data_IF_491983358790
#
_entry.id   IF_491983358790
#
_cell.length_a   1.000
_cell.length_b   1.000
_cell.length_c   1.000
_cell.angle_alpha   90.00
_cell.angle_beta   90.00
_cell.angle_gamma   90.00
#
_symmetry.space_group_name_H-M   'P 1'
#
loop_
_entity.id
_entity.type
_entity.pdbx_description
1 polymer ?
#
# COMPACT_ATOMS: atom_id res chain seq x y z
N UNK A 1 -10.38 -3.76 -5.72
CA UNK A 1 -8.60 -3.03 -5.91
C UNK A 1 -8.46 -2.30 -4.42
N UNK A 2 -7.25 -2.74 -3.90
CA UNK A 2 -6.92 -1.94 -2.94
C UNK A 2 -7.03 -0.87 -2.21
N UNK A 3 -8.29 -0.38 -2.17
CA UNK A 3 -8.34 1.07 -1.75
C UNK A 3 -8.93 1.79 -0.10
N UNK A 4 -8.18 0.69 0.57
CA UNK A 4 -8.42 0.77 2.06
C UNK A 4 -7.59 -0.11 2.92
N UNK A 5 -6.71 0.60 3.80
CA UNK A 5 -5.70 -0.21 5.08
C UNK A 5 -5.83 0.34 6.31
N UNK A 6 -5.68 -0.32 7.16
CA UNK A 6 -5.41 -0.33 8.54
C UNK A 6 -3.60 -0.02 8.65
N UNK A 7 -3.25 1.23 9.49
CA UNK A 7 -2.12 1.74 9.92
C UNK A 7 -2.06 1.90 10.92
N UNK A 8 -2.40 1.28 12.28
CA UNK A 8 -2.54 1.56 13.04
C UNK A 8 -1.97 1.10 14.76
N UNK A 9 -1.48 -0.33 14.38
CA UNK A 9 -0.97 -0.97 15.50
C UNK A 9 0.37 -1.29 15.34
N UNK A 10 1.24 -0.60 15.53
CA UNK A 10 2.64 -0.01 15.19
C UNK A 10 3.66 -0.77 16.24
N UNK A 11 3.17 -1.22 17.41
CA UNK A 11 4.38 -1.84 18.27
C UNK A 11 5.15 -3.00 18.21
N UNK A 12 4.69 -3.75 16.80
CA UNK A 12 5.43 -5.08 16.31
C UNK A 12 6.04 -4.55 14.73
N UNK A 13 5.64 -3.44 14.03
CA UNK A 13 6.17 -2.65 12.67
C UNK A 13 7.93 -3.10 12.99
N UNK A 14 8.43 -2.57 13.68
CA UNK A 14 9.88 -2.67 14.03
C UNK A 14 10.28 -4.38 13.53
N UNK A 15 9.53 -5.14 14.28
CA UNK A 15 9.87 -6.50 14.10
C UNK A 15 9.20 -7.37 12.74
N UNK A 16 8.54 -7.07 12.68
CA UNK A 16 7.35 -7.33 10.99
C UNK A 16 8.00 -6.76 9.77
N UNK A 17 8.24 -5.57 9.74
CA UNK A 17 8.64 -5.20 8.81
C UNK A 17 9.90 -4.17 8.58
N UNK A 18 10.22 -4.80 7.15
CA UNK A 18 12.21 -4.12 6.97
C UNK A 18 12.34 -3.21 7.19
N UNK A 19 13.26 -2.87 7.23
CA UNK A 19 14.00 -1.36 7.76
C UNK A 19 12.98 -0.10 8.06
N UNK A 20 11.69 -0.84 9.02
CA UNK A 20 11.06 0.47 9.99
C UNK A 20 11.67 1.16 10.65
N UNK A 21 11.69 2.09 10.87
CA UNK A 21 11.84 3.43 11.46
C UNK A 21 10.52 4.07 12.41
N UNK A 22 10.40 3.88 13.63
CA UNK A 22 9.28 4.84 14.11
C UNK A 22 9.60 6.24 14.57
N UNK A 23 8.04 6.39 13.20
CA UNK A 23 7.95 8.25 13.55
C UNK A 23 7.80 8.62 15.00
N UNK A 24 8.58 9.52 15.12
CA UNK A 24 8.07 10.38 16.12
C UNK A 24 6.37 11.20 16.20
N UNK A 25 6.07 11.07 14.62
CA UNK A 25 4.83 11.43 14.70
C UNK A 25 3.54 10.59 14.21
N UNK A 26 4.00 9.19 14.65
CA UNK A 26 3.01 8.04 14.05
C UNK A 26 1.83 8.60 14.60
N UNK A 27 0.65 8.71 14.03
CA UNK A 27 -0.84 8.44 14.29
C UNK A 27 -1.61 6.95 13.67
N UNK A 28 -2.41 6.66 14.40
CA UNK A 28 -2.50 5.52 13.93
C UNK A 28 -4.13 5.18 13.03
N UNK A 29 -3.70 4.75 12.20
CA UNK A 29 -5.56 5.09 11.17
C UNK A 29 -6.22 3.88 10.69
N UNK A 30 -7.12 3.75 11.16
CA UNK A 30 -7.94 2.47 10.64
C UNK A 30 -8.86 2.41 9.50
N UNK A 31 -8.72 3.42 8.89
CA UNK A 31 -9.42 3.81 7.52
C UNK A 31 -8.76 4.63 6.21
N UNK A 32 -7.20 4.06 6.09
CA UNK A 32 -6.84 4.98 5.25
C UNK A 32 -6.98 4.71 3.80
N UNK A 33 -7.24 6.07 3.19
CA UNK A 33 -7.99 5.85 1.68
C UNK A 33 -6.60 6.45 0.83
N UNK A 34 -6.71 6.20 -0.38
CA UNK A 34 -6.24 6.79 -1.71
C UNK A 34 -6.16 8.80 -1.49
N UNK A 35 -5.33 9.41 -1.80
CA UNK A 35 -5.34 10.28 -1.36
C UNK A 35 -4.81 11.02 -0.38
N UNK A 36 -4.81 10.23 1.04
CA UNK A 36 -4.35 10.53 2.22
C UNK A 36 -2.72 10.41 2.41
N UNK A 37 -2.13 10.91 3.45
CA UNK A 37 -0.80 10.56 3.82
C UNK A 37 -1.34 9.16 4.88
N UNK A 38 0.62 8.44 4.24
CA UNK A 38 0.46 7.43 5.29
C UNK A 38 1.79 7.13 4.78
N UNK A 39 2.30 6.21 6.01
CA UNK A 39 3.80 5.70 6.35
C UNK A 39 4.45 4.88 5.67
N UNK A 40 5.76 4.86 4.84
CA UNK A 40 5.84 3.87 3.90
C UNK A 40 7.55 3.87 4.34
N UNK A 41 7.87 2.75 4.16
CA UNK A 41 9.82 2.22 3.96
C UNK A 41 9.75 2.38 2.25
N UNK A 42 10.84 3.37 2.17
CA UNK A 42 11.14 3.66 1.02
C UNK A 42 12.74 3.91 0.33
N UNK A 43 12.86 2.80 -0.41
CA UNK A 43 14.32 2.99 -0.74
C UNK A 43 14.39 3.88 -1.62
N UNK A 44 15.80 4.68 -1.28
CA UNK A 44 16.25 5.72 -2.13
C UNK A 44 17.29 5.25 -3.77
N UNK A 45 17.29 6.21 -4.19
CA UNK A 45 18.42 5.55 -5.48
C UNK A 45 19.68 5.93 -4.57
N UNK A 46 20.15 6.19 -3.36
CA UNK A 46 21.60 5.64 -3.27
C UNK A 46 21.64 4.79 -2.73
N UNK A 47 20.72 3.39 -2.67
CA UNK A 47 20.20 2.38 -2.02
C UNK A 47 19.79 2.28 -0.21
N UNK A 48 19.63 3.57 0.21
CA UNK A 48 19.70 3.82 1.87
C UNK A 48 18.10 3.46 1.68
N UNK A 49 17.41 3.09 2.90
CA UNK A 49 16.08 3.00 3.01
C UNK A 49 15.56 3.84 3.93
N UNK A 50 14.32 4.71 3.91
CA UNK A 50 13.64 5.41 5.05
C UNK A 50 12.20 5.56 5.52
N UNK A 51 11.60 5.20 6.75
CA UNK A 51 10.69 5.85 6.97
C UNK A 51 9.65 7.20 6.46
N UNK A 52 9.26 7.33 5.48
CA UNK A 52 8.59 8.59 5.08
C UNK A 52 7.19 8.99 5.34
N UNK A 53 6.63 10.16 5.14
CA UNK A 53 5.44 9.82 4.93
C UNK A 53 4.78 10.17 3.50
N UNK A 54 4.37 9.53 2.94
CA UNK A 54 3.75 10.06 1.17
C UNK A 54 2.41 9.56 1.28
N UNK A 55 2.08 10.52 0.02
CA UNK A 55 0.58 10.32 -0.06
C UNK A 55 0.41 8.95 -0.95
N UNK A 56 -1.25 8.38 -0.95
CA UNK A 56 -1.60 7.33 -1.56
C UNK A 56 -2.11 7.70 -3.15
N UNK A 57 -1.52 8.11 -3.78
CA UNK A 57 -1.59 8.52 -4.64
C UNK A 57 -0.41 9.18 -5.57
N UNK A 58 0.10 7.89 -6.42
CA UNK A 58 1.41 8.20 -7.05
C UNK A 58 1.22 9.59 -8.27
N UNK A 59 2.60 10.13 -8.01
CA UNK A 59 2.29 11.26 -8.84
C UNK A 59 4.21 11.73 -9.68
N UNK A 60 3.82 11.07 -10.66
CA UNK A 60 4.65 11.98 -12.04
C UNK A 60 5.88 12.54 -11.20
N UNK A 61 7.44 12.74 -11.01
CA UNK A 61 8.21 13.70 -10.33
C UNK A 61 8.53 15.08 -11.18
N UNK A 62 8.19 14.52 -12.66
CA UNK A 62 8.33 16.19 -13.82
C UNK A 62 7.01 16.68 -14.17
N UNK A 63 6.00 16.58 -13.36
CA UNK A 63 4.42 16.79 -13.59
C UNK A 63 4.50 17.96 -13.26
N UNK A 64 3.51 18.63 -14.37
CA UNK A 64 3.30 20.50 -13.44
C UNK A 64 2.54 20.50 -12.31
N UNK A 65 1.69 19.70 -12.01
CA UNK A 65 1.20 20.01 -10.44
C UNK A 65 1.06 18.69 -9.79
N UNK A 66 1.31 18.73 -8.31
CA UNK A 66 0.83 17.19 -7.55
C UNK A 66 -0.33 16.61 -7.62
N UNK A 67 -1.20 17.33 -8.00
CA UNK A 67 -2.07 16.46 -8.10
C UNK A 67 -2.49 16.06 -9.46
N UNK A 68 -2.96 14.61 -9.24
CA UNK A 68 -3.87 14.44 -10.60
C UNK A 68 -5.21 14.08 -10.68
N UNK A 69 -6.04 13.83 -11.68
CA UNK A 69 -7.37 13.44 -11.92
C UNK A 69 -7.29 11.52 -12.12
N UNK A 70 -5.93 11.49 -12.78
CA UNK A 70 -6.17 9.71 -12.94
C UNK A 70 -6.03 8.83 -11.61
N UNK A 71 -6.80 8.03 -11.23
CA UNK A 71 -6.34 7.00 -9.99
C UNK A 71 -5.00 6.29 -10.27
N UNK A 72 -4.07 6.70 -9.22
CA UNK A 72 -2.56 6.26 -9.26
C UNK A 72 -1.89 5.81 -8.09
N UNK A 73 -3.42 5.47 -7.22
CA UNK A 73 -3.47 4.36 -5.98
C UNK A 73 -2.85 2.80 -5.98
N UNK A 74 -3.25 2.33 -7.46
CA UNK A 74 -2.30 1.32 -7.86
C UNK A 74 -1.44 0.89 -9.06
N UNK A 75 -1.04 -0.08 -9.10
CA UNK A 75 -0.64 -0.15 -10.26
C UNK A 75 -0.41 -1.98 -10.33
N UNK A 76 -0.87 -2.49 -11.47
CA UNK A 76 -0.82 -3.81 -11.85
C UNK A 76 0.21 -4.61 -12.42
N UNK A 77 1.09 -5.55 -11.84
CA UNK A 77 2.16 -6.06 -11.71
C UNK A 77 1.69 -6.24 -13.48
N UNK A 78 0.93 -7.07 -14.04
CA UNK A 78 0.73 -7.44 -15.29
C UNK A 78 1.12 -6.63 -16.14
N UNK A 79 0.83 -5.42 -15.88
CA UNK A 79 1.16 -4.08 -16.98
C UNK A 79 1.97 -2.72 -16.79
N UNK A 80 2.93 -3.36 -15.45
CA UNK A 80 3.66 -2.33 -14.83
C UNK A 80 4.57 -2.00 -15.59
N UNK A 81 5.36 -2.68 -16.69
CA UNK A 81 6.10 -2.00 -17.70
C UNK A 81 5.33 -1.42 -19.06
N UNK A 82 4.15 -1.44 -19.03
CA UNK A 82 3.16 -1.06 -20.80
C UNK A 82 3.12 0.80 -19.66
N UNK A 83 3.12 1.14 -18.64
CA UNK A 83 3.34 2.17 -18.18
C UNK A 83 4.52 2.90 -17.80
N UNK A 84 4.82 3.72 -18.64
CA UNK A 84 5.96 4.95 -18.53
C UNK A 84 6.42 5.18 -17.02
N UNK A 85 5.62 5.52 -16.43
CA UNK A 85 5.47 5.98 -15.29
C UNK A 85 6.16 4.67 -14.07
N UNK A 86 5.78 3.67 -14.53
CA UNK A 86 5.67 2.83 -13.49
C UNK A 86 7.23 2.15 -13.66
N UNK A 87 7.32 2.01 -15.30
CA UNK A 87 9.18 1.26 -15.78
C UNK A 87 9.65 2.54 -15.02
N UNK A 88 9.75 3.80 -15.09
CA UNK A 88 10.91 4.72 -14.78
C UNK A 88 10.88 4.33 -13.59
N UNK A 89 10.23 4.29 -12.19
CA UNK A 89 10.37 4.10 -11.24
C UNK A 89 10.76 2.56 -10.50
N UNK A 90 10.77 1.80 -11.34
CA UNK A 90 11.30 0.39 -11.25
C UNK A 90 12.91 0.42 -11.74
N UNK A 91 13.07 1.02 -12.90
CA UNK A 91 14.48 1.03 -13.42
C UNK A 91 15.41 2.51 -12.24
N UNK A 92 14.52 3.00 -11.96
CA UNK A 92 15.40 3.63 -10.80
C UNK A 92 15.21 3.12 -9.21
N UNK A 93 14.85 2.29 -9.15
CA UNK A 93 14.85 1.22 -7.88
C UNK A 93 13.95 2.52 -6.52
N UNK A 94 13.03 2.90 -7.04
CA UNK A 94 12.30 3.70 -6.48
C UNK A 94 10.92 2.92 -5.78
N UNK A 95 11.41 1.78 -5.04
CA UNK A 95 10.30 0.75 -4.47
C UNK A 95 10.36 1.05 -2.99
N UNK A 96 9.29 0.80 -2.86
CA UNK A 96 8.37 0.65 -1.00
C UNK A 96 7.52 -0.50 -0.51
N UNK A 97 7.50 -0.49 0.78
CA UNK A 97 6.68 -0.96 1.51
C UNK A 97 5.64 0.03 2.48
N UNK A 98 4.46 -0.30 1.74
CA UNK A 98 3.36 -0.14 2.66
C UNK A 98 3.21 -1.14 3.96
N UNK A 99 3.58 -0.53 5.21
CA UNK A 99 3.61 -1.38 6.14
C UNK A 99 1.53 -1.51 6.81
N UNK A 100 0.92 -2.24 6.89
CA UNK A 100 -0.67 -2.56 6.72
C UNK A 100 -0.79 -3.46 8.28
N UNK A 101 -1.87 -3.18 8.63
CA UNK A 101 -2.24 -4.59 9.96
C UNK A 101 -3.27 -5.30 9.25
N UNK A 102 -4.10 -4.35 8.10
CA UNK A 102 -4.99 -5.30 7.37
C UNK A 102 -5.37 -4.17 6.10
N UNK A 103 -6.27 -4.72 5.21
CA UNK A 103 -7.00 -4.10 4.39
C UNK A 103 -8.54 -4.31 4.08
N UNK A 104 -9.44 -3.60 3.59
CA UNK A 104 -10.76 -3.69 3.18
C UNK A 104 -10.76 -4.27 2.14
N UNK A 105 -12.01 -4.80 1.87
CA UNK A 105 -12.65 -4.95 0.39
C UNK A 105 -14.18 -5.02 0.04
N UNK A 106 -14.41 -4.95 -0.88
CA UNK A 106 -16.10 -4.96 -0.89
C UNK A 106 -16.57 -5.46 -1.78
N UNK A 107 -17.10 -6.58 -1.31
CA UNK A 107 -17.38 -8.02 -1.89
C UNK A 107 -18.43 -7.49 -2.97
N UNK A 108 -17.79 -8.35 -4.22
CA UNK A 108 -18.79 -7.87 -5.75
C UNK A 108 -19.99 -8.50 -5.34
N UNK A 109 -20.54 -9.73 -4.88
CA UNK A 109 -21.80 -10.27 -4.94
C UNK A 109 -22.13 -9.38 -3.81
N UNK A 110 -23.29 -8.40 -3.23
CA UNK A 110 -24.04 -8.24 -2.62
C UNK A 110 -23.54 -6.34 -2.52
N UNK A 111 -24.17 -5.62 -3.59
CA UNK A 111 -24.29 -4.09 -3.47
C UNK A 111 -24.47 -3.32 -2.23
N UNK A 112 -24.15 -2.99 -1.50
CA UNK A 112 -24.52 -2.43 -0.38
C UNK A 112 -24.30 -2.95 0.78
N UNK A 113 -23.45 -4.59 0.84
CA UNK A 113 -23.02 -4.93 2.07
C UNK A 113 -21.29 -3.97 2.80
N UNK A 114 -21.58 -3.61 3.88
CA UNK A 114 -20.83 -3.41 4.91
C UNK A 114 -19.00 -3.93 3.77
N UNK A 115 -17.92 -3.41 4.02
CA UNK A 115 -16.46 -4.00 3.59
C UNK A 115 -16.66 -5.40 4.62
N UNK A 116 -15.44 -6.30 4.15
CA UNK A 116 -14.99 -7.26 4.85
C UNK A 116 -13.48 -6.39 5.44
N UNK A 117 -12.98 -7.03 6.61
CA UNK A 117 -11.67 -6.60 6.99
C UNK A 117 -10.50 -7.74 6.57
N UNK A 118 -9.94 -7.53 6.32
CA UNK A 118 -8.73 -8.64 5.59
C UNK A 118 -7.56 -8.48 6.29
N UNK A 119 -7.53 -10.06 6.48
CA UNK A 119 -5.55 -10.08 7.52
C UNK A 119 -5.09 -11.40 6.85
N UNK A 120 -4.13 -11.47 6.94
CA UNK A 120 -2.79 -12.73 6.78
C UNK A 120 -2.78 -13.29 7.96
N UNK A 121 -3.15 -14.71 8.12
CA UNK A 121 -3.07 -15.57 9.30
C UNK A 121 -1.68 -15.51 10.08
N UNK A 122 -1.62 -15.25 11.35
CA UNK A 122 -0.40 -15.29 12.08
C UNK A 122 0.11 -13.67 12.08
N UNK A 123 0.15 -13.04 11.31
CA UNK A 123 0.34 -11.58 10.99
C UNK A 123 -0.35 -10.91 12.06
N UNK A 124 0.43 -10.05 12.62
CA UNK A 124 0.00 -8.93 13.57
C UNK A 124 0.16 -7.59 12.40
N UNK A 125 1.11 -7.51 11.51
CA UNK A 125 1.31 -6.41 10.87
C UNK A 125 2.65 -7.13 8.96
N UNK A 126 1.64 -6.81 7.92
CA UNK A 126 2.95 -7.45 6.96
C UNK A 126 3.10 -5.76 5.72
N UNK A 127 3.77 -6.22 4.80
CA UNK A 127 3.90 -5.07 3.68
C UNK A 127 2.98 -5.81 2.67
N UNK A 128 2.53 -4.23 2.53
CA UNK A 128 2.26 -4.03 0.66
C UNK A 128 2.87 -3.38 -0.11
N UNK A 129 4.06 -4.23 -1.02
CA UNK A 129 4.68 -4.12 -2.29
C UNK A 129 4.30 -2.61 -2.87
N UNK A 130 5.48 -1.82 -3.37
CA UNK A 130 4.86 -0.63 -3.99
C UNK A 130 5.77 0.26 -4.88
N UNK A 131 5.59 1.82 -5.23
CA UNK A 131 6.55 2.45 -5.91
C UNK A 131 6.35 3.51 -5.22
N UNK A 132 7.54 4.41 -4.95
CA UNK A 132 7.28 5.74 -4.35
C UNK A 132 7.69 6.84 -5.81
N UNK A 133 7.26 8.21 -5.71
CA UNK A 133 7.87 8.80 -6.43
C UNK A 133 7.74 10.30 -5.33
N UNK A 134 8.95 11.26 -6.03
CA UNK A 134 9.23 12.48 -5.43
C UNK A 134 8.92 13.49 -7.07
N UNK A 135 8.36 14.45 -5.84
CA UNK A 135 7.67 15.71 -6.43
C UNK A 135 8.52 16.98 -5.96
N UNK A 136 8.81 18.13 -6.58
CA UNK A 136 9.55 19.26 -6.59
C UNK A 136 8.67 20.22 -6.59
N UNK A 137 8.17 21.33 -5.81
CA UNK A 137 7.36 22.87 -6.06
C UNK A 137 8.36 23.71 -5.16
N UNK A 138 9.53 24.60 -6.14
CA UNK A 138 10.31 25.16 -5.41
C UNK A 138 11.26 24.51 -4.44
N UNK A 139 11.32 24.83 -3.27
CA UNK A 139 12.24 24.55 -2.33
C UNK A 139 11.57 23.36 -1.65
N UNK A 140 9.49 22.83 -1.61
CA UNK A 140 9.23 21.92 -0.80
C UNK A 140 9.39 20.37 -2.04
N UNK A 141 9.51 19.33 -1.27
CA UNK A 141 9.73 18.22 -1.57
C UNK A 141 8.17 17.03 -1.28
N UNK A 142 7.42 16.97 -2.05
CA UNK A 142 6.39 16.13 -1.62
C UNK A 142 6.36 14.68 -2.07
N UNK A 143 6.48 13.37 -1.46
CA UNK A 143 6.17 11.97 -1.66
C UNK A 143 4.88 11.77 -1.96
N UNK A 144 4.77 10.72 -3.13
CA UNK A 144 4.05 9.93 -2.99
C UNK A 144 4.29 8.68 -3.05
N UNK A 145 3.26 7.28 -3.48
CA UNK A 145 3.25 5.99 -3.41
C UNK A 145 1.93 5.80 -3.95
N UNK A 146 2.13 4.67 -4.64
CA UNK A 146 1.20 3.18 -5.33
C UNK A 146 1.70 1.94 -4.67
N UNK A 147 -0.11 1.07 -4.73
CA UNK A 147 0.56 -0.25 -4.42
C UNK A 147 0.50 -1.24 -5.23
N UNK A 148 1.18 -2.07 -5.34
CA UNK A 148 0.93 -2.87 -6.77
C UNK A 148 -0.04 -3.68 -6.16
N UNK A 149 -0.68 -4.66 -7.51
CA UNK A 149 -1.97 -5.49 -7.70
C UNK A 149 -1.28 -6.59 -8.26
N UNK A 150 -2.11 -7.67 -8.23
CA UNK A 150 -2.17 -8.50 -9.15
C UNK A 150 -3.44 -9.58 -9.15
N UNK A 151 -3.29 -10.56 -9.70
CA UNK A 151 -4.82 -11.87 -10.28
C UNK A 151 -4.82 -11.74 -8.47
N UNK A 152 -6.13 -12.26 -7.92
CA UNK A 152 -6.81 -12.76 -6.72
C UNK A 152 -6.62 -14.34 -6.47
N UNK A 153 -5.87 -14.44 -5.67
CA UNK A 153 -6.03 -15.83 -5.30
C UNK A 153 -7.53 -16.81 -4.63
N UNK A 154 -6.87 -17.74 -4.25
CA UNK A 154 -8.01 -18.71 -4.22
C UNK A 154 -9.18 -17.81 -3.23
N UNK A 155 -8.79 -17.30 -2.26
CA UNK A 155 -9.67 -16.98 -1.08
C UNK A 155 -9.99 -15.54 -1.43
N UNK A 156 -9.14 -14.48 -2.58
CA UNK A 156 -9.68 -13.46 -2.61
C UNK A 156 -11.04 -13.52 -3.94
N UNK A 157 -11.29 -14.05 -4.88
CA UNK A 157 -11.48 -14.33 -6.16
C UNK A 157 -12.78 -14.27 -5.33
N UNK A 158 -13.67 -14.57 -4.73
CA UNK A 158 -15.01 -14.43 -3.71
C UNK A 158 -15.52 -13.07 -3.33
N UNK A 159 -14.24 -12.56 -2.81
CA UNK A 159 -14.53 -11.26 -2.50
C UNK A 159 -13.97 -10.55 -3.33
N UNK A 160 -13.30 -10.40 -4.20
CA UNK A 160 -13.16 -9.37 -5.75
C UNK A 160 -12.15 -10.52 -6.72
N UNK A 161 -12.62 -10.46 -7.55
CA UNK A 161 -12.54 -11.28 -8.30
C UNK A 161 -11.40 -11.12 -9.26
N UNK A 162 -11.15 -9.15 -9.38
CA UNK A 162 -10.46 -8.59 -10.44
C UNK A 162 -8.66 -8.25 -9.84
N UNK A 163 -8.25 -8.53 -8.67
CA UNK A 163 -7.53 -7.99 -8.24
C UNK A 163 -7.38 -8.20 -6.25
N UNK A 164 -5.88 -8.67 -6.31
CA UNK A 164 -5.61 -8.68 -5.11
C UNK A 164 -4.30 -7.23 -4.68
N UNK A 165 -3.81 -6.82 -3.63
CA UNK A 165 -2.52 -6.08 -3.20
C UNK A 165 -1.13 -7.18 -3.36
N UNK A 166 -0.33 -6.98 -3.75
CA UNK A 166 0.94 -7.70 -3.70
C UNK A 166 1.03 -8.01 -2.03
N UNK A 167 1.00 -9.17 -1.54
CA UNK A 167 1.53 -9.23 0.08
C UNK A 167 2.73 -9.64 0.34
N UNK A 168 3.72 -8.94 0.75
CA UNK A 168 4.75 -9.30 1.50
C UNK A 168 5.05 -9.75 3.09
N UNK A 169 4.61 -10.85 3.36
CA UNK A 169 4.41 -11.01 4.92
C UNK A 169 4.96 -11.57 5.73
N UNK A 170 6.27 -11.40 5.21
CA UNK A 170 7.69 -11.76 5.89
C UNK A 170 8.78 -11.05 5.78
N UNK A 171 9.75 -11.03 6.62
CA UNK A 171 11.27 -10.30 6.36
C UNK A 171 11.94 -10.17 5.04
N UNK A 172 11.74 -11.44 4.31
CA UNK A 172 12.53 -11.78 3.53
C UNK A 172 12.00 -11.59 2.33
N UNK A 173 10.84 -12.00 1.77
CA UNK A 173 10.22 -10.98 1.19
C UNK A 173 9.87 -9.56 1.21
N UNK A 174 9.93 -8.94 1.70
CA UNK A 174 9.83 -7.71 1.72
C UNK A 174 11.71 -7.28 1.67
N UNK A 175 12.67 -7.53 2.22
CA UNK A 175 13.95 -7.77 1.27
C UNK A 175 14.15 -7.51 0.27
N UNK A 176 14.07 -8.65 -0.01
CA UNK A 176 13.82 -9.16 -1.67
C UNK A 176 13.18 -7.94 -2.44
N UNK A 177 11.97 -7.43 -2.31
CA UNK A 177 11.23 -6.46 -3.09
C UNK A 177 12.22 -5.09 -2.77
N UNK A 178 12.46 -4.56 -1.65
CA UNK A 178 12.97 -3.59 -1.32
C UNK A 178 14.12 -3.09 -1.66
N UNK A 179 15.46 -4.28 -1.45
CA UNK A 179 16.48 -4.06 -1.55
C UNK A 179 17.54 -4.58 -2.42
N UNK A 180 16.84 -6.25 -3.34
CA UNK A 180 17.79 -6.65 -4.12
C UNK A 180 16.35 -6.04 -5.61
N UNK A 181 15.39 -5.65 -5.26
CA UNK A 181 14.82 -5.71 -6.36
C UNK A 181 14.13 -6.75 -7.11
N UNK A 182 13.68 -7.84 -6.59
CA UNK A 182 13.32 -8.92 -6.82
C UNK A 182 11.86 -9.46 -7.36
N UNK A 183 11.61 -8.79 -8.59
CA UNK A 183 10.26 -9.00 -9.03
C UNK A 183 9.14 -10.22 -8.96
N UNK A 184 10.06 -11.56 -8.89
CA UNK A 184 9.47 -12.93 -8.59
C UNK A 184 8.37 -12.54 -6.98
N UNK A 185 8.71 -12.00 -5.98
CA UNK A 185 7.93 -11.57 -5.21
C UNK A 185 6.65 -11.12 -5.45
N UNK A 186 6.11 -10.20 -6.73
CA UNK A 186 5.33 -9.57 -7.06
C UNK A 186 4.61 -10.40 -7.88
N UNK A 187 3.60 -11.31 -6.59
CA UNK A 187 2.83 -12.54 -7.11
C UNK A 187 1.65 -12.60 -6.47
N UNK A 188 0.42 -13.10 -6.34
CA UNK A 188 -0.66 -13.55 -5.73
C UNK A 188 0.02 -14.21 -4.11
N UNK A 189 -0.53 -14.02 -3.37
CA UNK A 189 0.02 -14.16 -1.56
C UNK A 189 -0.64 -15.88 -1.44
N UNK A 190 0.16 -16.92 -1.30
CA UNK A 190 0.08 -17.66 -0.95
C UNK A 190 -0.33 -18.46 0.17
N UNK A 191 -0.06 -17.74 1.54
CA UNK A 191 -0.02 -17.62 2.56
C UNK A 191 -1.78 -17.89 2.97
N UNK A 192 -2.33 -18.29 4.16
CA UNK A 192 -3.42 -18.56 4.38
C UNK A 192 -3.79 -16.85 4.67
N UNK A 193 -4.91 -16.82 4.45
CA UNK A 193 -5.90 -15.32 5.01
C UNK A 193 -7.03 -16.02 5.65
N UNK A 194 -7.64 -14.60 6.72
CA UNK A 194 -9.02 -14.52 7.32
C UNK A 194 -9.91 -13.15 7.15
N UNK A 195 -11.02 -13.61 7.01
CA UNK A 195 -12.09 -11.69 6.94
C UNK A 195 -12.76 -11.79 8.43
N UNK A 196 -12.88 -10.50 8.67
CA UNK A 196 -13.94 -10.15 9.63
C UNK A 196 -15.07 -9.32 8.67
N UNK A 197 -16.39 -9.84 8.50
CA UNK A 197 -17.22 -9.41 8.44
C UNK A 197 -17.68 -8.00 9.06
N UNK A 198 -17.58 -6.46 8.30
CA UNK A 198 -18.23 -5.82 9.70
C UNK A 198 -19.70 -5.70 9.27
N UNK A 199 -20.02 -4.90 10.13
CA UNK A 199 -21.27 -4.92 10.51
C UNK A 199 -22.41 -3.49 9.88
N UNK A 200 -21.21 -2.39 9.59
CA UNK A 200 -21.44 -1.14 9.29
C UNK A 200 -20.11 -0.38 8.29
N UNK A 201 -20.87 0.85 7.69
CA UNK A 201 -19.17 0.88 6.81
C UNK A 201 -18.57 1.78 7.25
N UNK A 202 -17.22 1.96 7.07
CA UNK A 202 -15.81 2.32 7.37
C UNK A 202 -16.33 3.76 8.09
N UNK A 203 -17.17 4.88 7.70
CA UNK A 203 -17.29 6.20 7.81
C UNK A 203 -18.35 5.78 9.01
N UNK A 204 -19.08 4.93 8.86
CA UNK A 204 -19.61 5.12 10.65
C UNK A 204 -19.05 3.85 11.69
N UNK A 205 -17.88 3.43 11.62
CA UNK A 205 -17.29 3.15 12.38
C UNK A 205 -15.71 3.96 12.73
N UNK A 206 -15.41 4.62 11.84
CA UNK A 206 -14.27 5.74 12.16
C UNK A 206 -14.72 7.05 11.38
N UNK A 207 -15.60 7.38 11.93
CA UNK A 207 -16.32 9.24 11.96
C UNK A 207 -14.88 10.49 11.86
N UNK A 208 -14.11 9.71 13.17
CA UNK A 208 -13.17 11.12 13.23
C UNK A 208 -12.29 11.07 12.01
N UNK A 209 -11.82 10.30 11.32
CA UNK A 209 -11.10 10.01 9.93
C UNK A 209 -11.65 10.52 8.82
N UNK A 210 -12.75 11.04 9.06
CA UNK A 210 -13.58 11.33 7.74
C UNK A 210 -13.19 12.78 7.33
N UNK A 211 -12.79 13.60 8.54
CA UNK A 211 -13.20 15.07 8.28
C UNK A 211 -11.62 15.62 8.18
N UNK A 212 -10.42 15.12 7.73
CA UNK A 212 -9.16 15.64 6.79
C UNK A 212 -9.40 15.67 5.80
N UNK A 213 -9.92 17.00 5.20
CA UNK A 213 -10.20 17.21 4.22
C UNK A 213 -8.85 17.64 3.68
#
# INVERSE_FOLDING_TARGET
MCGRAVQARTEKFGELIAHWLYPETFEPRWNLRPTEPAWIVARRSDGATRTIQAKWWCQWGGARQFETKFPMFNARVETMYDRKLWADLLQRGQRCIFPVNSFYEWPVKGKGLPPVEIFVEGQDAYGLAGLWSRWFEGSETRYSFTVFTTEPNEFMKPIHEKAMPVILADINSQERWLTEGDESVLRPFEGNMTFTQLDSTLEKLYPDENTAK
#
